data_IF_584965291281
#
_entry.id   IF_584965291281
#
_cell.length_a   1.000
_cell.length_b   1.000
_cell.length_c   1.000
_cell.angle_alpha   90.00
_cell.angle_beta   90.00
_cell.angle_gamma   90.00
#
_symmetry.space_group_name_H-M   'P 1'
#
loop_
_entity.id
_entity.type
_entity.pdbx_description
1 polymer ?
#
# COMPACT_ATOMS: atom_id res chain seq x y z
N UNK A 1 -8.26 29.74 -46.10
CA UNK A 1 -7.75 28.53 -45.96
C UNK A 1 -6.45 28.46 -45.40
N UNK A 2 -6.08 27.93 -44.14
CA UNK A 2 -4.88 28.27 -43.94
C UNK A 2 -4.55 29.33 -43.10
N UNK A 3 -3.99 29.37 -41.30
CA UNK A 3 -3.51 28.49 -40.42
C UNK A 3 -4.16 28.43 -39.22
N UNK A 4 -4.56 26.81 -39.24
CA UNK A 4 -5.12 27.09 -37.90
C UNK A 4 -3.79 26.25 -36.97
N UNK A 5 -2.92 27.42 -36.78
CA UNK A 5 -1.83 26.77 -35.29
C UNK A 5 -2.51 26.75 -34.09
N UNK A 6 -3.27 25.75 -33.67
CA UNK A 6 -3.42 25.31 -32.42
C UNK A 6 -2.03 25.59 -32.10
N UNK A 7 -1.31 26.18 -31.21
CA UNK A 7 -0.51 25.91 -30.37
C UNK A 7 -0.70 25.05 -29.37
N UNK A 8 -0.25 24.32 -29.82
CA UNK A 8 -0.36 22.55 -28.57
C UNK A 8 0.07 23.03 -27.10
N UNK A 9 -0.30 23.79 -26.04
CA UNK A 9 0.12 24.19 -25.11
C UNK A 9 0.74 23.09 -24.69
N UNK A 10 2.04 22.77 -25.17
CA UNK A 10 2.74 21.94 -23.56
C UNK A 10 2.70 21.60 -22.19
N UNK A 11 1.39 21.42 -21.97
CA UNK A 11 0.57 21.48 -20.74
C UNK A 11 1.21 20.15 -20.19
N UNK A 12 2.03 20.17 -19.20
CA UNK A 12 2.58 19.54 -18.29
C UNK A 12 2.04 17.85 -17.96
N UNK A 13 2.14 16.95 -17.65
CA UNK A 13 1.49 16.08 -17.54
C UNK A 13 0.33 16.23 -15.83
N UNK A 14 1.65 17.11 -15.39
CA UNK A 14 1.02 17.40 -13.44
C UNK A 14 0.19 18.78 -13.80
N UNK A 15 0.08 19.47 -14.74
CA UNK A 15 -0.85 20.66 -15.00
C UNK A 15 -2.15 19.85 -14.24
N UNK A 16 -2.68 20.68 -13.26
CA UNK A 16 -4.14 20.07 -12.19
C UNK A 16 -3.72 19.42 -11.44
N UNK A 17 -2.92 18.56 -10.87
CA UNK A 17 -2.67 18.26 -9.95
C UNK A 17 -2.46 19.00 -9.40
N UNK A 18 -2.84 18.68 -7.57
CA UNK A 18 -2.51 19.53 -6.48
C UNK A 18 -1.96 19.00 -5.57
N UNK A 19 -0.84 19.77 -4.90
CA UNK A 19 -0.01 19.38 -4.19
C UNK A 19 -0.47 18.17 -3.05
N UNK A 20 -1.84 17.90 -2.40
CA UNK A 20 -2.27 17.53 -1.92
C UNK A 20 -2.58 16.20 -2.50
N UNK A 21 -2.59 15.96 -3.92
CA UNK A 21 -3.10 14.49 -4.18
C UNK A 21 -1.58 13.69 -4.59
N UNK A 22 -0.60 15.02 -5.07
CA UNK A 22 0.67 14.43 -4.81
C UNK A 22 0.93 13.65 -3.83
N UNK A 23 1.02 14.10 -2.69
CA UNK A 23 1.25 13.87 -1.00
C UNK A 23 0.39 12.60 -1.07
N UNK A 24 -0.37 12.99 -1.37
CA UNK A 24 -1.33 11.19 -1.55
C UNK A 24 -0.92 10.19 -2.48
N UNK A 25 -0.58 10.74 -3.25
CA UNK A 25 -0.37 9.73 -4.40
C UNK A 25 1.28 9.05 -4.06
N UNK A 26 1.99 9.82 -3.02
CA UNK A 26 3.51 9.49 -2.45
C UNK A 26 3.51 8.78 -1.07
N UNK A 27 2.27 8.96 -0.26
CA UNK A 27 2.00 7.96 1.00
C UNK A 27 0.76 6.50 0.71
N UNK A 28 0.79 6.49 -0.22
CA UNK A 28 0.07 5.60 -0.82
C UNK A 28 0.95 4.90 -1.78
N UNK A 29 1.76 5.07 -2.38
CA UNK A 29 2.99 4.52 -3.09
C UNK A 29 3.81 3.78 -1.78
N UNK A 30 4.11 4.71 -0.88
CA UNK A 30 5.38 4.17 0.34
C UNK A 30 4.34 2.67 0.74
N UNK A 31 2.54 2.82 1.23
CA UNK A 31 1.98 2.21 2.31
C UNK A 31 1.84 0.38 0.94
N UNK A 32 1.55 0.69 -0.12
CA UNK A 32 1.79 -0.17 -0.27
C UNK A 32 2.70 -0.96 -0.68
N UNK A 33 3.98 -0.12 -1.26
CA UNK A 33 5.58 -0.69 -0.95
C UNK A 33 5.42 -1.20 0.57
N UNK A 34 5.24 -0.95 1.33
CA UNK A 34 5.24 -1.31 2.85
C UNK A 34 4.78 -2.97 2.75
N UNK A 35 3.04 -2.69 1.91
CA UNK A 35 2.45 -3.87 2.54
C UNK A 35 2.98 -5.10 1.54
N UNK A 36 3.36 -4.41 0.28
CA UNK A 36 3.29 -5.77 -0.46
C UNK A 36 5.05 -6.78 -0.58
N UNK A 37 5.81 -5.96 0.19
CA UNK A 37 7.18 -6.49 0.82
C UNK A 37 6.63 -7.73 1.38
N UNK A 38 6.08 -7.57 2.45
CA UNK A 38 5.27 -9.07 3.50
C UNK A 38 4.00 -9.46 2.98
N UNK A 39 3.42 -9.13 2.61
CA UNK A 39 2.17 -9.71 1.87
C UNK A 39 2.09 -10.98 1.33
N UNK A 40 3.25 -10.97 0.17
CA UNK A 40 2.97 -12.32 -0.54
C UNK A 40 3.71 -13.39 0.16
N UNK A 41 4.56 -12.79 0.95
CA UNK A 41 5.38 -13.80 2.44
C UNK A 41 4.26 -14.68 3.11
N UNK A 42 3.19 -13.74 3.64
CA UNK A 42 2.66 -14.21 4.93
C UNK A 42 2.20 -15.65 4.79
N UNK A 43 1.69 -16.15 3.63
CA UNK A 43 0.93 -17.24 3.67
C UNK A 43 1.83 -18.63 3.96
N UNK A 44 3.00 -18.11 3.08
CA UNK A 44 4.17 -18.91 3.43
C UNK A 44 5.03 -18.82 4.80
N UNK A 45 4.65 -17.87 5.36
CA UNK A 45 5.50 -17.82 6.87
C UNK A 45 4.68 -18.70 7.66
N UNK A 46 3.34 -18.36 7.63
CA UNK A 46 2.30 -18.73 8.41
C UNK A 46 2.41 -20.31 8.03
N UNK A 47 2.09 -21.28 6.95
CA UNK A 47 2.33 -22.53 7.21
C UNK A 47 3.50 -22.88 7.17
N UNK A 48 5.15 -22.95 7.08
CA UNK A 48 6.20 -23.23 6.70
C UNK A 48 6.09 -23.02 8.28
N UNK A 49 6.56 -21.91 8.77
CA UNK A 49 7.18 -21.19 9.92
C UNK A 49 6.72 -21.28 11.13
N UNK A 50 5.22 -20.68 11.14
CA UNK A 50 4.48 -21.16 12.23
C UNK A 50 3.55 -22.56 11.88
N UNK A 51 3.62 -23.11 10.85
CA UNK A 51 2.85 -24.56 11.11
C UNK A 51 1.44 -24.50 11.25
N UNK A 52 0.72 -23.45 10.59
CA UNK A 52 -0.81 -23.14 10.46
C UNK A 52 -1.17 -23.83 9.69
N UNK A 53 -2.53 -24.28 9.74
CA UNK A 53 -3.18 -24.41 8.19
C UNK A 53 -3.38 -23.83 7.23
N UNK A 54 -3.69 -24.35 6.21
CA UNK A 54 -4.45 -23.59 5.02
C UNK A 54 -5.69 -22.47 5.59
N UNK A 55 -6.54 -23.41 6.40
CA UNK A 55 -8.20 -23.23 6.66
C UNK A 55 -7.78 -21.99 7.52
N UNK A 56 -6.55 -21.56 8.33
CA UNK A 56 -6.43 -21.15 9.46
C UNK A 56 -5.62 -19.46 8.21
N UNK A 57 -5.47 -19.96 7.44
CA UNK A 57 -4.71 -18.38 6.51
C UNK A 57 -6.02 -17.99 5.75
N UNK A 58 -7.21 -19.02 4.61
CA UNK A 58 -8.28 -18.31 4.87
C UNK A 58 -8.89 -17.75 5.58
N UNK A 59 -9.09 -18.06 6.68
CA UNK A 59 -9.89 -17.40 7.94
C UNK A 59 -9.07 -15.58 8.03
N UNK A 60 -8.23 -15.54 8.39
CA UNK A 60 -7.40 -14.41 8.44
C UNK A 60 -7.81 -13.75 7.25
N UNK A 61 -7.41 -14.07 6.06
CA UNK A 61 -7.82 -13.49 4.81
C UNK A 61 -9.28 -13.26 4.85
N UNK A 62 -10.34 -13.77 5.16
CA UNK A 62 -11.49 -13.46 4.79
C UNK A 62 -12.04 -12.56 6.14
N UNK A 63 -11.62 -12.62 7.38
CA UNK A 63 -11.58 -11.72 8.15
C UNK A 63 -11.16 -9.80 8.11
N UNK A 64 -10.42 -10.36 7.76
CA UNK A 64 -9.13 -8.93 6.95
C UNK A 64 -10.28 -8.17 6.22
N UNK A 65 -10.54 -9.21 4.82
CA UNK A 65 -11.14 -8.22 3.71
C UNK A 65 -12.66 -7.72 4.22
N UNK A 66 -13.60 -8.35 5.06
CA UNK A 66 -14.80 -8.46 5.19
C UNK A 66 -14.49 -7.02 6.41
N UNK A 67 -13.64 -7.43 7.37
CA UNK A 67 -13.58 -6.08 7.69
C UNK A 67 -13.18 -4.58 7.06
N UNK A 68 -12.23 -4.72 6.51
CA UNK A 68 -11.88 -2.94 5.51
C UNK A 68 -13.10 -3.10 4.93
N UNK A 69 -13.85 -4.06 3.70
CA UNK A 69 -14.76 -3.59 3.47
C UNK A 69 -15.99 -3.00 3.88
N UNK A 70 -16.81 -3.71 5.17
CA UNK A 70 -17.93 -2.87 5.76
C UNK A 70 -17.35 -1.78 6.53
N UNK A 71 -15.94 -1.44 7.33
CA UNK A 71 -15.26 -0.07 7.15
C UNK A 71 -15.38 0.65 6.88
N UNK A 72 -15.21 0.83 5.60
CA UNK A 72 -15.09 1.29 4.27
C UNK A 72 -16.24 2.14 4.24
N UNK A 73 -17.63 1.27 4.20
CA UNK A 73 -18.66 2.02 3.93
C UNK A 73 -18.99 3.00 5.84
N UNK A 74 -18.87 2.76 6.91
CA UNK A 74 -19.07 3.37 7.89
C UNK A 74 -18.24 4.88 7.68
N UNK A 75 -16.75 4.37 7.34
CA UNK A 75 -16.01 5.47 7.27
C UNK A 75 -16.28 6.64 6.67
N UNK A 76 -16.71 6.04 5.47
CA UNK A 76 -17.09 7.56 4.27
C UNK A 76 -18.60 8.48 4.51
N UNK A 77 -19.57 7.55 5.77
CA UNK A 77 -20.77 8.42 6.48
C UNK A 77 -19.86 9.36 7.64
N UNK A 78 -18.90 8.85 8.11
CA UNK A 78 -18.19 9.11 9.45
C UNK A 78 -17.25 10.36 9.02
N UNK A 79 -16.93 10.33 8.06
CA UNK A 79 -15.94 11.50 7.30
C UNK A 79 -17.05 12.58 7.10
N UNK A 80 -18.18 12.24 6.33
CA UNK A 80 -19.29 13.41 5.95
C UNK A 80 -19.50 14.15 7.22
N UNK A 81 -19.54 13.57 7.89
CA UNK A 81 -20.44 14.04 9.54
C UNK A 81 -19.38 14.47 10.16
N UNK A 82 -18.02 14.47 10.11
CA UNK A 82 -16.98 14.66 10.61
C UNK A 82 -16.87 15.98 10.37
N UNK A 83 -16.56 15.90 8.97
CA UNK A 83 -15.93 17.07 7.61
C UNK A 83 -14.56 16.88 8.31
N UNK A 84 -13.52 16.28 8.81
CA UNK A 84 -12.36 15.95 9.19
C UNK A 84 -11.71 14.83 8.53
N UNK A 85 -11.41 14.95 7.31
CA UNK A 85 -10.84 14.35 6.46
C UNK A 85 -9.74 13.68 6.97
N UNK A 86 -8.41 14.46 6.53
CA UNK A 86 -7.00 14.17 7.26
C UNK A 86 -7.11 13.78 8.54
N UNK A 87 -7.88 13.81 9.47
CA UNK A 87 -7.68 12.49 10.99
C UNK A 87 -8.20 11.82 10.37
N UNK A 88 -8.83 11.23 9.99
CA UNK A 88 -9.57 9.76 9.53
C UNK A 88 -8.05 9.23 8.65
N UNK A 89 -8.19 9.45 7.42
CA UNK A 89 -6.43 9.26 6.97
C UNK A 89 -5.61 9.29 7.80
N UNK A 90 -5.33 10.20 8.58
CA UNK A 90 -3.85 9.93 9.66
C UNK A 90 -4.22 8.56 10.43
N UNK A 91 -5.20 8.98 10.82
CA UNK A 91 -5.54 7.30 11.84
C UNK A 91 -5.25 6.64 11.06
N UNK A 92 -5.69 6.03 9.92
CA UNK A 92 -6.18 4.94 9.17
C UNK A 92 -4.72 4.21 8.77
N UNK A 93 -4.24 5.19 8.59
CA UNK A 93 -2.43 5.11 7.94
C UNK A 93 -1.80 4.82 8.86
N UNK A 94 -1.75 5.16 10.08
CA UNK A 94 -0.95 5.28 11.25
C UNK A 94 -1.34 3.70 11.79
N UNK A 95 -2.75 3.34 11.53
CA UNK A 95 -2.93 2.03 12.69
C UNK A 95 -2.63 0.87 11.40
N UNK A 96 -2.67 1.04 10.27
CA UNK A 96 -1.94 0.16 9.28
C UNK A 96 -0.45 0.04 9.68
N UNK A 97 0.22 1.19 9.40
CA UNK A 97 1.63 1.36 9.76
C UNK A 97 2.57 0.43 10.83
N UNK A 98 1.31 0.52 11.88
CA UNK A 98 1.57 -0.02 13.45
C UNK A 98 2.05 -1.13 12.99
N UNK A 99 1.14 -2.12 12.30
CA UNK A 99 1.10 -3.64 12.13
C UNK A 99 2.82 -4.04 11.87
N UNK A 100 3.35 -3.41 11.26
CA UNK A 100 4.43 -4.23 10.54
C UNK A 100 5.21 -4.35 11.25
N UNK A 101 5.41 -3.47 12.28
CA UNK A 101 7.00 -4.06 13.93
C UNK A 101 5.79 -5.16 14.50
N UNK A 102 4.76 -5.65 14.46
CA UNK A 102 3.85 -6.04 15.26
C UNK A 102 4.21 -8.10 14.25
N UNK A 103 3.74 -7.50 13.24
CA UNK A 103 3.97 -8.87 12.15
C UNK A 103 5.33 -9.49 11.99
N UNK A 104 6.62 -8.41 11.97
CA UNK A 104 7.78 -8.57 12.25
C UNK A 104 8.14 -9.12 13.35
N UNK A 105 7.66 -9.36 14.63
CA UNK A 105 7.78 -10.18 15.91
C UNK A 105 6.60 -11.51 16.46
N UNK A 106 5.61 -11.61 15.42
CA UNK A 106 5.10 -12.60 15.33
C UNK A 106 5.64 -13.85 15.63
N UNK A 107 5.16 -14.76 16.44
CA UNK A 107 5.63 -16.27 17.07
C UNK A 107 4.49 -17.02 16.89
N UNK A 108 3.31 -16.55 16.56
CA UNK A 108 1.94 -17.33 16.76
C UNK A 108 1.02 -16.95 15.30
N UNK A 109 0.40 -17.72 14.90
CA UNK A 109 -0.73 -17.40 13.95
C UNK A 109 -1.84 -16.26 14.27
N UNK A 110 -2.65 -16.32 16.07
CA UNK A 110 -3.13 -15.12 16.28
C UNK A 110 -2.69 -13.89 16.32
N UNK A 111 -0.92 -14.13 16.51
CA UNK A 111 -0.77 -12.58 16.31
C UNK A 111 -0.88 -11.84 14.93
N UNK A 112 -0.71 -12.82 13.69
CA UNK A 112 -0.59 -12.15 12.37
C UNK A 112 -1.81 -12.04 12.06
N UNK A 113 -3.18 -12.82 12.99
CA UNK A 113 -4.60 -12.70 12.39
C UNK A 113 -4.98 -11.50 13.53
N UNK A 114 -4.58 -11.20 14.64
CA UNK A 114 -4.63 -9.49 15.17
C UNK A 114 -4.63 -8.33 14.16
N UNK A 115 -2.99 -9.15 13.94
CA UNK A 115 -2.49 -7.77 13.05
C UNK A 115 -2.99 -7.81 11.53
N UNK A 116 -3.40 -8.44 11.26
CA UNK A 116 -3.71 -8.17 9.85
C UNK A 116 -5.39 -7.86 10.30
N UNK A 117 -5.96 -7.85 11.35
CA UNK A 117 -7.58 -7.35 11.79
C UNK A 117 -7.30 -5.71 11.47
N UNK A 118 -6.13 -5.35 12.61
CA UNK A 118 -6.00 -3.91 12.81
C UNK A 118 -5.63 -3.51 11.66
N UNK A 119 -4.81 -3.89 10.64
CA UNK A 119 -4.10 -3.10 9.43
C UNK A 119 -5.66 -3.13 8.99
N UNK A 120 -6.30 -4.01 8.54
CA UNK A 120 -7.45 -3.81 7.63
C UNK A 120 -8.59 -2.80 8.14
N UNK A 121 -8.90 -3.09 9.84
CA UNK A 121 -9.13 -1.13 10.32
C UNK A 121 -8.90 -0.36 9.74
N UNK A 122 -7.60 -0.01 9.68
CA UNK A 122 -6.88 0.94 9.57
C UNK A 122 -7.12 1.32 7.93
N UNK A 123 -6.96 0.27 6.89
CA UNK A 123 -7.66 0.45 5.53
C UNK A 123 -9.09 0.81 5.26
N UNK A 124 -10.18 -0.07 6.28
CA UNK A 124 -11.40 0.81 5.83
C UNK A 124 -11.57 2.29 6.70
N UNK A 125 -10.87 2.75 7.17
CA UNK A 125 -10.91 3.64 7.69
C UNK A 125 -10.34 5.29 7.02
N UNK A 126 -9.23 5.17 6.61
CA UNK A 126 -8.88 5.75 5.14
C UNK A 126 -9.02 5.27 4.19
N UNK A 127 -9.61 4.18 3.43
CA UNK A 127 -9.94 5.03 2.20
C UNK A 127 -10.68 5.54 1.22
N UNK A 128 -12.48 5.48 2.09
CA UNK A 128 -13.22 6.61 1.83
C UNK A 128 -12.96 8.07 1.98
N UNK A 129 -12.57 8.21 3.32
CA UNK A 129 -11.77 9.59 3.34
C UNK A 129 -10.83 10.53 2.65
N UNK A 130 -9.59 9.46 2.49
CA UNK A 130 -8.57 10.00 1.23
C UNK A 130 -9.38 10.25 -0.08
N UNK A 131 -9.93 9.18 -0.60
CA UNK A 131 -10.73 9.06 -1.56
C UNK A 131 -11.46 10.69 -1.77
N UNK A 132 -12.43 11.11 -0.83
CA UNK A 132 -12.87 12.48 -0.66
C UNK A 132 -11.92 13.38 -0.72
N UNK A 133 -10.85 13.58 0.21
CA UNK A 133 -9.71 14.29 0.20
C UNK A 133 -8.99 14.25 -1.02
N UNK A 134 -8.88 13.57 -1.79
CA UNK A 134 -8.40 14.03 -3.20
C UNK A 134 -9.98 14.55 -4.15
N UNK A 135 -10.55 14.29 -4.31
CA UNK A 135 -11.84 15.00 -4.95
C UNK A 135 -12.18 16.33 -4.25
N UNK A 136 -11.88 16.97 -3.30
CA UNK A 136 -12.68 17.74 -2.55
C UNK A 136 -10.83 19.13 -2.92
N UNK A 137 -9.96 18.45 -3.17
CA UNK A 137 -8.55 18.69 -3.56
C UNK A 137 -8.45 19.07 -4.83
N UNK A 138 -8.96 18.70 -5.57
CA UNK A 138 -9.13 18.73 -7.27
C UNK A 138 -10.17 19.26 -8.02
N UNK A 139 -10.27 20.79 -8.92
CA UNK A 139 -11.01 20.74 -9.80
C UNK A 139 -11.97 19.26 -10.86
N UNK A 140 -13.37 20.31 -10.69
CA UNK A 140 -14.09 18.42 -11.54
C UNK A 140 -14.07 18.69 -12.81
N UNK A 141 -12.82 19.50 -13.28
CA UNK A 141 -12.31 19.07 -14.88
C UNK A 141 -11.00 18.17 -14.93
N UNK A 142 -10.44 18.12 -13.46
CA UNK A 142 -8.81 17.71 -13.41
C UNK A 142 -9.14 16.05 -12.14
N UNK A 143 -10.35 15.87 -11.80
CA UNK A 143 -10.65 14.62 -11.38
C UNK A 143 -10.29 13.62 -11.71
N UNK A 144 -10.61 13.31 -12.96
CA UNK A 144 -9.93 12.00 -13.66
C UNK A 144 -8.47 11.49 -13.43
N UNK A 145 -7.73 13.31 -13.72
CA UNK A 145 -6.04 12.79 -13.72
C UNK A 145 -5.57 12.53 -12.17
N UNK A 146 -6.37 12.91 -11.14
CA UNK A 146 -6.31 13.17 -9.91
C UNK A 146 -6.08 11.44 -9.57
N UNK A 147 -7.31 11.16 -9.99
CA UNK A 147 -7.05 9.93 -9.35
C UNK A 147 -6.65 8.99 -9.76
N UNK A 148 -5.97 9.12 -11.74
CA UNK A 148 -5.08 8.41 -12.05
C UNK A 148 -4.16 8.56 -12.18
N UNK A 149 -3.58 9.67 -11.64
CA UNK A 149 -2.29 9.32 -11.02
C UNK A 149 -1.92 9.04 -9.59
N UNK A 150 -2.87 8.85 -8.88
CA UNK A 150 -3.15 8.47 -7.43
C UNK A 150 -3.30 7.25 -7.45
N UNK A 151 -3.69 6.20 -8.53
CA UNK A 151 -3.86 5.25 -8.57
C UNK A 151 -2.76 4.17 -9.69
N UNK A 152 -1.74 4.77 -10.18
CA UNK A 152 -0.89 4.83 -10.85
C UNK A 152 0.29 4.56 -9.58
N UNK A 153 0.32 5.43 -8.52
CA UNK A 153 1.60 6.01 -7.23
C UNK A 153 1.01 4.35 -6.43
N UNK A 154 -0.63 4.19 -6.50
CA UNK A 154 -1.15 2.88 -5.58
C UNK A 154 -0.07 2.02 -5.86
N UNK A 155 -0.32 1.44 -7.41
CA UNK A 155 0.03 0.78 -8.48
C UNK A 155 1.61 0.31 -8.57
N UNK A 156 2.38 1.19 -8.33
CA UNK A 156 4.26 1.38 -8.55
C UNK A 156 3.94 0.98 -7.28
N UNK A 157 3.55 0.98 -6.08
CA UNK A 157 4.03 0.61 -4.74
C UNK A 157 4.04 -0.90 -4.61
N UNK A 158 2.69 -0.86 -5.02
CA UNK A 158 2.46 -2.66 -5.09
C UNK A 158 3.06 -3.81 -6.25
N UNK A 159 4.09 -2.80 -7.11
CA UNK A 159 5.23 -3.74 -8.08
C UNK A 159 6.13 -3.84 -6.91
N UNK A 160 6.81 -2.84 -6.80
CA UNK A 160 8.21 -2.32 -6.58
C UNK A 160 8.03 -3.08 -5.01
N UNK A 161 7.00 -3.76 -4.24
CA UNK A 161 7.02 -4.05 -3.44
C UNK A 161 7.47 -5.48 -3.16
N UNK A 162 7.07 -6.56 -3.91
CA UNK A 162 7.48 -7.90 -4.10
C UNK A 162 8.77 -7.97 -4.94
N UNK A 163 9.11 -7.06 -5.75
CA UNK A 163 10.96 -6.86 -6.13
C UNK A 163 11.68 -7.13 -5.30
N UNK A 164 11.51 -5.90 -4.27
CA UNK A 164 12.28 -5.39 -3.29
C UNK A 164 12.40 -6.52 -2.04
N UNK A 165 10.94 -7.37 -1.84
CA UNK A 165 11.42 -8.56 -0.97
C UNK A 165 11.90 -9.44 -1.64
N UNK A 166 12.22 -9.98 -2.95
CA UNK A 166 12.90 -11.03 -3.88
C UNK A 166 13.86 -10.61 -3.87
N UNK A 167 15.08 -9.35 -3.99
CA UNK A 167 15.81 -9.12 -4.07
C UNK A 167 16.18 -9.19 -2.09
N UNK A 168 16.01 -8.50 -1.36
CA UNK A 168 16.43 -8.94 0.33
C UNK A 168 16.36 -10.48 0.19
N UNK A 169 15.12 -11.33 -0.19
CA UNK A 169 15.57 -12.53 0.13
C UNK A 169 16.07 -13.42 -0.46
N UNK A 170 16.53 -13.08 -2.01
CA UNK A 170 17.70 -13.63 -2.24
C UNK A 170 19.33 -13.59 -2.28
N UNK A 171 19.07 -12.10 -1.24
CA UNK A 171 20.58 -11.47 -1.21
C UNK A 171 21.18 -12.17 0.03
N UNK A 172 20.10 -12.50 0.96
CA UNK A 172 20.07 -13.27 2.27
C UNK A 172 20.62 -15.16 2.09
N UNK A 173 19.78 -15.59 1.04
CA UNK A 173 19.84 -16.95 0.97
C UNK A 173 21.02 -17.28 -0.30
N UNK A 174 20.83 -16.59 -1.12
CA UNK A 174 22.68 -16.63 -2.23
C UNK A 174 23.93 -15.80 -1.44
N UNK A 175 23.87 -14.78 -0.87
CA UNK A 175 24.75 -13.94 -0.42
C UNK A 175 24.91 -13.14 -1.51
N UNK A 176 26.09 -12.23 -1.33
CA UNK A 176 26.47 -11.25 -1.79
C UNK A 176 26.93 -11.55 -3.24
N UNK A 177 27.03 -12.98 -3.53
CA UNK A 177 27.73 -13.75 -5.04
C UNK A 177 26.65 -13.56 -6.10
N UNK A 178 25.22 -13.78 -5.29
CA UNK A 178 24.05 -13.53 -6.14
C UNK A 178 24.59 -12.95 -7.50
N UNK A 179 24.01 -11.78 -7.29
CA UNK A 179 24.00 -10.40 -8.21
C UNK A 179 25.54 -10.33 -9.45
N UNK A 180 26.51 -11.01 -8.74
CA UNK A 180 27.46 -11.43 -9.84
C UNK A 180 27.02 -12.34 -10.47
N UNK A 181 26.28 -13.26 -10.14
CA UNK A 181 26.53 -14.67 -10.96
C UNK A 181 25.21 -14.30 -11.76
N UNK A 182 24.23 -13.45 -11.38
CA UNK A 182 22.93 -13.14 -12.41
C UNK A 182 23.17 -12.13 -13.35
N UNK A 183 23.82 -11.49 -12.98
CA UNK A 183 24.43 -10.23 -14.40
C UNK A 183 25.76 -10.49 -14.88
N UNK A 184 26.32 -11.59 -15.04
CA UNK A 184 27.08 -12.15 -15.86
C UNK A 184 28.29 -12.66 -15.16
N UNK A 185 29.46 -12.90 -13.95
CA UNK A 185 30.12 -13.14 -13.91
C UNK A 185 30.93 -14.44 -13.52
N UNK A 186 30.23 -15.95 -14.78
CA UNK A 186 31.32 -16.54 -15.03
C UNK A 186 31.69 -17.46 -14.33
N UNK A 187 33.02 -16.67 -13.83
CA UNK A 187 34.29 -17.43 -13.27
C UNK A 187 34.36 -18.28 -12.43
N UNK A 188 33.70 -18.57 -11.65
CA UNK A 188 33.44 -19.60 -10.34
C UNK A 188 32.40 -20.93 -10.91
N UNK A 189 32.52 -21.42 -12.00
CA UNK A 189 31.40 -22.61 -12.01
C UNK A 189 31.87 -23.91 -11.42
N UNK A 190 33.35 -23.86 -12.08
CA UNK A 190 33.88 -25.58 -11.14
C UNK A 190 34.28 -25.32 -9.96
N UNK A 191 34.17 -24.78 -9.05
CA UNK A 191 34.57 -24.49 -7.65
C UNK A 191 33.36 -24.78 -6.75
N UNK A 192 32.06 -24.50 -6.93
CA UNK A 192 30.76 -24.85 -6.35
C UNK A 192 30.05 -26.08 -6.11
N UNK A 193 30.61 -26.44 -7.63
CA UNK A 193 29.54 -27.76 -7.44
C UNK A 193 29.90 -28.80 -6.33
N UNK A 194 31.37 -29.45 -6.13
CA UNK A 194 32.00 -30.00 -5.76
C UNK A 194 31.74 -29.97 -3.43
N UNK A 195 31.53 -28.36 -3.37
CA UNK A 195 31.31 -28.10 -1.84
C UNK A 195 29.16 -28.19 -1.29
N UNK A 196 28.77 -28.29 -2.73
CA UNK A 196 27.23 -28.21 -2.54
C UNK A 196 26.85 -29.10 -2.12
N UNK A 197 27.15 -30.01 -1.92
CA UNK A 197 26.24 -31.63 -1.66
C UNK A 197 26.02 -31.64 0.31
N UNK A 198 27.01 -30.90 0.94
CA UNK A 198 27.09 -31.05 2.33
C UNK A 198 26.29 -29.83 3.46
N UNK A 199 26.18 -29.31 2.60
CA UNK A 199 25.05 -27.62 3.03
C UNK A 199 24.01 -27.38 2.87
N UNK A 200 23.53 -28.31 1.86
CA UNK A 200 21.88 -27.76 1.18
C UNK A 200 21.20 -28.44 1.88
N UNK A 201 20.24 -27.83 2.97
CA UNK A 201 19.12 -27.95 3.25
C UNK A 201 18.58 -26.41 3.78
N UNK A 202 18.99 -25.50 2.67
CA UNK A 202 18.80 -23.88 2.91
C UNK A 202 17.43 -24.13 2.78
N UNK A 203 16.89 -24.19 3.70
CA UNK A 203 15.18 -24.15 4.08
C UNK A 203 15.07 -22.44 4.33
N UNK A 204 14.49 -21.26 3.53
CA UNK A 204 14.64 -19.96 4.01
C UNK A 204 13.98 -20.03 5.22
N UNK A 205 15.03 -19.93 6.05
CA UNK A 205 14.68 -19.90 7.75
C UNK A 205 13.85 -18.72 8.27
N UNK A 206 13.21 -18.57 9.27
CA UNK A 206 12.15 -17.67 9.83
C UNK A 206 13.11 -16.04 9.69
N UNK A 207 14.55 -16.41 10.18
CA UNK A 207 15.31 -14.74 10.09
C UNK A 207 14.75 -13.98 8.75
N UNK A 208 14.94 -14.81 7.52
CA UNK A 208 14.99 -14.36 6.52
C UNK A 208 13.30 -13.41 6.54
N UNK A 209 12.91 -14.31 6.93
CA UNK A 209 10.85 -13.51 6.37
C UNK A 209 11.04 -12.37 7.28
N UNK A 210 11.95 -12.56 8.46
CA UNK A 210 11.83 -11.05 9.53
C UNK A 210 12.29 -10.11 9.11
N UNK A 211 13.95 -10.60 8.17
CA UNK A 211 14.07 -9.22 7.94
C UNK A 211 13.22 -8.62 7.29
N UNK A 212 12.55 -8.85 5.90
CA UNK A 212 11.88 -8.39 4.97
C UNK A 212 10.62 -7.91 6.03
N UNK A 213 9.99 -8.46 6.83
CA UNK A 213 8.89 -7.94 7.82
C UNK A 213 9.27 -6.51 8.28
N UNK A 214 10.63 -6.03 8.99
CA UNK A 214 11.58 -5.53 9.84
C UNK A 214 11.51 -3.84 8.31
N UNK A 215 11.96 -4.52 7.34
CA UNK A 215 12.38 -3.54 6.34
C UNK A 215 10.90 -2.90 6.19
N UNK A 216 9.96 -3.41 5.99
CA UNK A 216 8.28 -2.94 5.66
C UNK A 216 7.82 -1.95 6.57
N UNK A 217 8.47 -1.53 7.63
CA UNK A 217 7.95 -0.87 8.61
C UNK A 217 8.77 0.71 8.33
N UNK A 218 10.13 0.77 7.51
CA UNK A 218 10.29 1.90 7.41
C UNK A 218 9.41 2.89 5.88
N UNK A 219 9.17 2.33 4.90
CA UNK A 219 8.00 2.91 4.13
C UNK A 219 7.02 3.39 4.89
N UNK A 220 6.64 2.49 5.62
CA UNK A 220 5.26 2.68 6.16
C UNK A 220 4.96 3.72 7.38
N UNK A 221 6.02 3.91 8.38
CA UNK A 221 6.48 5.30 8.55
C UNK A 221 6.29 6.11 8.21
N UNK A 222 6.97 6.03 6.98
CA UNK A 222 7.39 7.04 6.06
C UNK A 222 6.39 7.87 5.55
N UNK A 223 5.48 6.86 5.42
CA UNK A 223 4.11 7.45 4.65
C UNK A 223 3.26 8.16 6.00
N UNK A 224 3.05 8.02 6.62
CA UNK A 224 2.44 8.62 7.79
C UNK A 224 3.21 9.97 7.79
N UNK A 225 4.20 10.07 7.79
CA UNK A 225 4.79 11.24 7.80
C UNK A 225 4.88 12.25 7.03
N UNK A 226 5.16 11.85 5.54
CA UNK A 226 4.81 12.87 4.15
C UNK A 226 3.29 12.61 4.46
N UNK A 227 2.13 12.27 5.19
CA UNK A 227 1.12 12.34 4.89
C UNK A 227 0.58 13.53 6.56
N UNK A 228 1.05 13.37 7.32
CA UNK A 228 1.20 14.81 8.20
C UNK A 228 1.72 15.84 8.03
N UNK A 229 3.00 15.85 7.38
CA UNK A 229 3.38 17.27 7.29
C UNK A 229 3.11 17.86 5.94
N UNK A 230 2.59 16.76 4.97
CA UNK A 230 2.21 17.51 3.27
C UNK A 230 0.95 17.77 2.90
N UNK A 231 0.03 16.99 3.25
CA UNK A 231 -1.46 16.75 2.92
C UNK A 231 -2.06 17.86 4.05
N UNK A 232 -2.74 18.79 3.06
CA UNK A 232 -3.18 19.97 4.12
C UNK A 232 -5.14 19.07 4.16
N UNK A 233 -5.58 19.97 5.46
CA UNK A 233 -6.97 19.76 5.52
C UNK A 233 -7.90 20.70 4.52
N UNK A 234 -8.71 19.84 3.68
CA UNK A 234 -9.66 20.86 2.33
C UNK A 234 -11.25 20.21 3.80
N UNK A 235 -11.75 21.68 4.40
CA UNK A 235 -12.97 22.10 4.87
C UNK A 235 -13.71 21.96 3.62
N UNK A 236 -14.94 21.33 3.49
CA UNK A 236 -16.10 21.86 2.60
C UNK A 236 -16.15 23.12 3.57
N UNK A 237 -17.05 23.69 1.86
CA UNK A 237 -17.51 24.97 1.85
C UNK A 237 -18.94 23.90 2.60
N UNK A 238 -19.91 24.72 3.50
CA UNK A 238 -21.30 24.05 3.79
C UNK A 238 -22.03 24.40 2.36
N UNK A 239 -22.38 23.75 1.01
CA UNK A 239 -23.03 23.97 0.59
C UNK A 239 -24.35 23.64 1.16
N UNK A 240 -25.43 24.65 0.64
CA UNK A 240 -26.88 24.79 0.94
C UNK A 240 -27.57 23.72 0.51
N UNK A 241 -27.87 22.91 1.58
CA UNK A 241 -28.41 21.93 1.06
C UNK A 241 -28.98 21.76 0.05
N UNK A 242 -28.26 20.13 -1.03
CA UNK A 242 -28.39 20.17 -2.41
C UNK A 242 -30.12 20.14 -2.06
N UNK A 243 -30.66 21.01 -3.23
CA UNK A 243 -31.92 21.04 -3.83
C UNK A 243 -32.07 19.44 -4.32
N UNK A 244 -33.22 18.89 -3.61
CA UNK A 244 -33.65 17.35 -4.00
C UNK A 244 -34.10 17.46 -5.89
N UNK A 245 -33.38 16.76 -6.48
CA UNK A 245 -33.94 16.63 -7.63
C UNK A 245 -35.33 16.74 -7.72
N UNK A 246 -35.96 17.68 -8.44
CA UNK A 246 -37.44 17.42 -8.71
C UNK A 246 -37.97 16.57 -9.04
N UNK A 247 -38.50 15.07 -8.34
CA UNK A 247 -39.58 14.33 -9.29
C UNK A 247 -40.44 14.83 -10.40
N UNK A 248 -39.52 15.22 -11.56
CA UNK A 248 -41.30 15.89 -11.96
C UNK A 248 -41.96 14.37 -12.97
N UNK A 249 -43.20 13.76 -12.00
CA UNK A 249 -43.42 12.89 -12.20
C UNK A 249 -44.61 13.52 -13.21
N UNK A 250 -44.00 13.21 -14.66
CA UNK A 250 -45.06 13.18 -15.46
C UNK A 250 -46.34 12.26 -15.03
N UNK A 251 -47.68 12.91 -15.46
CA UNK A 251 -49.07 12.70 -15.25
C UNK A 251 -49.12 11.35 -16.46
#
# INVERSE_FOLDING_TARGET
MENTEKTIENKSFFSGISRNVVALGITSFLTDFSTELFYPLLPVFLTTILKAKYTFVGLIEGVAETTASLLKLISGWLSDKLNRRKALVVGGYGLSGLTRPIIAISTAGWHILGARFVDRIGKGFRTAPRDALIADSTSPENRGKAFGFHRSMDHAGAVVGPIVAFIIMASIVFGSGFFGDLFGNTNKSNQLISNSENTKENQIDEHTYRVVFWCSSIPAILSVLVLIFFVKDVRQKNETKAKLPLLTLKP
#
